data_IF_796575360299
#
_entry.id   IF_796575360299
#
_cell.length_a   1.000
_cell.length_b   1.000
_cell.length_c   1.000
_cell.angle_alpha   90.00
_cell.angle_beta   90.00
_cell.angle_gamma   90.00
#
_symmetry.space_group_name_H-M   'P 1'
#
loop_
_entity.id
_entity.type
_entity.pdbx_description
1 polymer ?
#
# COMPACT_ATOMS: atom_id res chain seq x y z
N UNK A 1 13.61 40.29 53.61
CA UNK A 1 15.08 40.09 52.51
C UNK A 1 15.05 38.54 53.13
N UNK A 2 14.40 38.08 52.06
CA UNK A 2 14.87 36.63 51.85
C UNK A 2 16.05 35.54 51.63
N UNK A 3 16.85 34.85 52.35
CA UNK A 3 16.51 33.61 52.63
C UNK A 3 16.77 32.73 51.12
N UNK A 4 18.01 31.93 50.96
CA UNK A 4 18.55 31.10 50.57
C UNK A 4 18.79 30.85 49.12
N UNK A 5 20.10 30.49 48.70
CA UNK A 5 20.99 29.46 47.94
C UNK A 5 20.34 27.72 48.09
N UNK A 6 19.97 27.19 46.75
CA UNK A 6 20.55 25.59 46.50
C UNK A 6 18.91 24.68 46.49
N UNK A 7 19.02 23.77 45.60
CA UNK A 7 19.24 23.78 45.30
C UNK A 7 18.45 22.62 44.12
N UNK A 8 18.75 22.84 42.71
CA UNK A 8 18.27 21.45 41.48
C UNK A 8 16.71 21.06 41.92
N UNK A 9 15.93 21.03 40.80
CA UNK A 9 14.98 19.82 40.35
C UNK A 9 14.62 19.94 38.70
N UNK A 10 15.33 18.65 38.01
CA UNK A 10 15.03 18.33 37.02
C UNK A 10 13.41 18.09 36.93
N UNK A 11 12.63 18.18 35.81
CA UNK A 11 11.09 17.92 35.49
C UNK A 11 11.76 18.49 33.95
N UNK A 12 11.36 17.51 33.27
CA UNK A 12 10.67 16.50 32.16
C UNK A 12 9.69 17.32 32.00
N UNK A 13 9.65 17.33 30.27
CA UNK A 13 8.70 17.47 29.45
C UNK A 13 8.62 19.29 28.85
N UNK A 14 7.78 19.04 27.96
CA UNK A 14 7.59 20.15 26.96
C UNK A 14 8.55 21.44 27.00
N UNK A 15 9.71 21.26 25.98
CA UNK A 15 10.17 22.41 25.09
C UNK A 15 8.87 23.22 23.95
N UNK A 16 8.02 23.83 24.80
CA UNK A 16 7.60 24.79 24.02
C UNK A 16 8.10 25.55 22.81
N UNK A 17 7.70 25.62 22.05
CA UNK A 17 7.43 26.60 20.47
C UNK A 17 8.86 27.86 20.89
N UNK A 18 10.13 26.94 20.16
CA UNK A 18 10.83 27.85 19.49
C UNK A 18 10.40 28.37 18.24
N UNK A 19 10.25 29.51 17.70
CA UNK A 19 10.16 29.57 16.18
C UNK A 19 11.26 29.21 15.37
N UNK A 20 10.57 27.57 14.48
CA UNK A 20 11.45 27.43 13.71
C UNK A 20 11.13 27.69 12.39
N UNK A 21 12.05 28.92 11.90
CA UNK A 21 11.58 29.71 10.48
C UNK A 21 11.63 28.14 9.95
N UNK A 22 10.65 28.24 8.61
CA UNK A 22 10.19 27.68 7.66
C UNK A 22 12.10 26.47 6.98
N UNK A 23 11.90 25.60 7.40
CA UNK A 23 13.41 24.85 6.86
C UNK A 23 13.30 25.04 5.16
N UNK A 24 13.44 25.71 4.77
CA UNK A 24 13.17 25.54 3.03
C UNK A 24 13.88 24.19 2.60
N UNK A 25 12.57 23.05 2.80
CA UNK A 25 13.41 22.18 2.02
C UNK A 25 14.14 21.70 1.11
N UNK A 26 15.14 21.41 1.43
CA UNK A 26 16.15 21.52 -0.10
C UNK A 26 15.78 20.69 -1.04
N UNK A 27 16.33 20.88 -2.07
CA UNK A 27 15.60 20.64 -3.72
C UNK A 27 16.61 19.54 -3.83
N UNK A 28 16.44 18.17 -3.65
CA UNK A 28 17.07 17.06 -4.16
C UNK A 28 17.83 17.38 -5.29
N UNK A 29 18.97 17.02 -4.81
CA UNK A 29 20.31 16.57 -5.60
C UNK A 29 19.71 15.68 -6.91
N UNK A 30 20.43 16.23 -8.17
CA UNK A 30 20.12 15.34 -9.65
C UNK A 30 20.50 13.48 -9.15
N UNK A 31 21.38 13.19 -8.31
CA UNK A 31 21.84 11.81 -8.14
C UNK A 31 20.62 11.45 -7.14
N UNK A 32 20.51 12.14 -5.93
CA UNK A 32 19.11 11.18 -5.34
C UNK A 32 17.58 11.53 -6.02
N UNK A 33 17.71 12.00 -7.18
CA UNK A 33 16.30 11.46 -8.27
C UNK A 33 16.75 10.46 -8.94
N UNK A 34 17.92 10.31 -9.56
CA UNK A 34 18.34 8.99 -10.15
C UNK A 34 17.90 7.47 -9.44
N UNK A 35 18.71 7.66 -7.94
CA UNK A 35 18.63 6.81 -7.16
C UNK A 35 16.84 6.32 -6.89
N UNK A 36 16.14 7.48 -6.81
CA UNK A 36 14.65 7.61 -5.88
C UNK A 36 13.95 6.65 -7.19
N UNK A 37 13.82 7.40 -8.77
CA UNK A 37 13.79 6.55 -9.69
C UNK A 37 13.90 5.42 -10.17
N UNK A 38 15.28 4.55 -9.54
CA UNK A 38 15.93 3.16 -10.03
C UNK A 38 14.78 2.46 -8.80
N UNK A 39 15.05 2.95 -7.73
CA UNK A 39 13.89 2.81 -6.51
C UNK A 39 12.72 2.63 -6.74
N UNK A 40 12.07 3.43 -7.42
CA UNK A 40 10.46 2.84 -7.61
C UNK A 40 10.71 1.79 -8.75
N UNK A 41 11.11 1.64 -9.82
CA UNK A 41 11.85 0.82 -10.80
C UNK A 41 11.35 -0.62 -10.16
N UNK A 42 12.84 -0.51 -9.31
CA UNK A 42 12.86 -1.89 -9.43
C UNK A 42 11.86 -2.78 -7.95
N UNK A 43 11.11 -1.81 -7.07
CA UNK A 43 9.79 -2.05 -6.45
C UNK A 43 8.58 -1.90 -7.47
N UNK A 44 8.24 -1.33 -8.38
CA UNK A 44 7.17 -1.73 -8.82
C UNK A 44 7.42 -3.13 -9.64
N UNK A 45 8.46 -2.99 -9.78
CA UNK A 45 8.88 -5.04 -10.81
C UNK A 45 8.55 -6.07 -9.60
N UNK A 46 8.44 -5.65 -8.30
CA UNK A 46 8.42 -6.47 -7.19
C UNK A 46 7.63 -7.01 -6.59
N UNK A 47 6.67 -5.91 -7.45
CA UNK A 47 5.56 -5.88 -6.71
C UNK A 47 4.37 -6.25 -7.91
N UNK A 48 4.99 -6.18 -9.11
CA UNK A 48 3.94 -7.00 -10.09
C UNK A 48 4.55 -8.76 -9.91
N UNK A 49 5.60 -9.12 -9.41
CA UNK A 49 6.04 -10.40 -9.21
C UNK A 49 5.06 -10.54 -8.32
N UNK A 50 4.46 -9.84 -6.93
CA UNK A 50 3.56 -10.40 -6.08
C UNK A 50 2.12 -10.59 -6.57
N UNK A 51 1.95 -9.80 -7.42
CA UNK A 51 0.55 -9.26 -8.09
C UNK A 51 0.42 -10.74 -8.92
N UNK A 52 1.08 -11.27 -9.80
CA UNK A 52 1.40 -12.67 -10.58
C UNK A 52 1.16 -13.55 -9.54
N UNK A 53 2.30 -13.77 -8.44
CA UNK A 53 2.01 -14.81 -7.72
C UNK A 53 0.25 -15.21 -6.84
N UNK A 54 -0.13 -13.97 -6.85
CA UNK A 54 -1.37 -13.82 -6.13
C UNK A 54 -2.52 -14.66 -6.97
N UNK A 55 -2.12 -14.01 -8.17
CA UNK A 55 -3.45 -14.13 -9.24
C UNK A 55 -3.39 -15.81 -9.45
N UNK A 56 -2.16 -16.59 -9.20
CA UNK A 56 -2.18 -17.87 -9.45
C UNK A 56 -2.56 -18.45 -8.47
N UNK A 57 -2.48 -17.87 -7.60
CA UNK A 57 -3.29 -18.50 -5.96
C UNK A 57 -4.90 -17.95 -6.03
N UNK A 58 -5.42 -17.07 -6.88
CA UNK A 58 -6.49 -16.51 -6.86
C UNK A 58 -7.27 -17.75 -8.26
N UNK A 59 -6.46 -18.30 -9.35
CA UNK A 59 -6.54 -19.54 -10.36
C UNK A 59 -6.93 -20.83 -9.46
N UNK A 60 -6.36 -20.92 -8.31
CA UNK A 60 -6.19 -22.14 -8.22
C UNK A 60 -7.39 -21.80 -7.08
N UNK A 61 -8.29 -20.97 -6.35
CA UNK A 61 -9.21 -20.58 -5.84
C UNK A 61 -10.49 -21.21 -6.51
N UNK A 62 -9.93 -20.07 -8.18
CA UNK A 62 -11.15 -20.46 -8.79
C UNK A 62 -11.70 -21.94 -9.32
N UNK A 63 -10.88 -22.80 -9.47
CA UNK A 63 -10.67 -24.03 -9.70
C UNK A 63 -11.11 -25.18 -8.48
N UNK A 64 -11.07 -25.02 -7.79
CA UNK A 64 -11.81 -25.48 -6.33
C UNK A 64 -13.22 -24.91 -5.95
N UNK A 65 -13.61 -23.66 -6.63
CA UNK A 65 -15.22 -22.90 -6.23
C UNK A 65 -15.80 -23.99 -7.42
N UNK A 66 -17.48 -24.19 -6.83
CA UNK A 66 -18.54 -24.64 -7.43
C UNK A 66 -19.84 -23.80 -7.68
N UNK A 67 -19.59 -22.48 -6.95
CA UNK A 67 -20.97 -21.62 -6.76
C UNK A 67 -20.41 -20.88 -8.00
N UNK A 68 -21.35 -20.46 -8.76
CA UNK A 68 -21.09 -19.92 -10.14
C UNK A 68 -20.92 -18.28 -10.08
N UNK A 69 -21.72 -17.39 -8.67
CA UNK A 69 -21.05 -16.58 -8.27
C UNK A 69 -19.82 -16.31 -7.83
N UNK A 70 -19.49 -17.26 -6.92
CA UNK A 70 -18.02 -17.25 -6.36
C UNK A 70 -16.79 -16.99 -7.41
N UNK A 71 -16.76 -17.73 -8.33
CA UNK A 71 -16.38 -18.28 -10.00
C UNK A 71 -16.13 -17.19 -10.60
N UNK A 72 -17.38 -16.23 -10.98
CA UNK A 72 -17.86 -15.50 -11.53
C UNK A 72 -16.95 -13.64 -10.57
N UNK A 73 -16.90 -13.47 -9.75
CA UNK A 73 -16.29 -12.53 -8.95
C UNK A 73 -14.96 -12.65 -8.75
N UNK A 74 -14.36 -14.17 -8.58
CA UNK A 74 -13.10 -14.59 -8.65
C UNK A 74 -12.14 -14.70 -10.21
N UNK A 75 -13.03 -14.63 -11.10
CA UNK A 75 -12.25 -14.58 -12.68
C UNK A 75 -12.10 -13.00 -13.15
N UNK A 76 -14.03 -12.16 -12.31
CA UNK A 76 -13.11 -10.69 -12.47
C UNK A 76 -11.58 -10.34 -11.77
N UNK A 77 -11.74 -10.85 -10.43
CA UNK A 77 -10.22 -10.60 -9.69
C UNK A 77 -9.07 -11.06 -10.63
N UNK A 78 -8.79 -11.91 -10.94
CA UNK A 78 -8.02 -12.68 -11.66
C UNK A 78 -7.39 -11.48 -13.03
N UNK A 79 -8.64 -11.37 -13.81
CA UNK A 79 -8.65 -10.36 -14.83
C UNK A 79 -8.07 -8.65 -14.09
N UNK A 80 -8.48 -8.35 -13.77
CA UNK A 80 -8.22 -6.85 -12.98
C UNK A 80 -6.62 -7.34 -12.12
N UNK A 81 -6.23 -7.92 -11.60
CA UNK A 81 -4.80 -8.45 -11.02
C UNK A 81 -4.12 -8.63 -12.35
N UNK A 82 -4.11 -9.51 -13.43
CA UNK A 82 -3.28 -9.25 -14.51
C UNK A 82 -3.37 -7.36 -15.50
N UNK A 83 -3.95 -6.68 -15.24
CA UNK A 83 -4.42 -5.74 -15.77
C UNK A 83 -3.16 -4.79 -14.78
N UNK A 84 -3.23 -5.02 -13.48
CA UNK A 84 -2.49 -4.59 -12.20
C UNK A 84 -0.95 -4.56 -12.75
N UNK A 85 -0.76 -6.13 -12.86
CA UNK A 85 0.62 -6.54 -13.01
C UNK A 85 1.09 -6.13 -14.37
N UNK A 86 0.78 -5.69 -15.64
CA UNK A 86 1.10 -4.90 -16.78
C UNK A 86 1.76 -3.57 -16.23
N UNK A 87 0.35 -2.85 -15.57
CA UNK A 87 0.81 -1.56 -15.10
C UNK A 87 1.63 -1.48 -14.60
N UNK A 88 2.16 -2.14 -13.26
CA UNK A 88 3.09 -2.26 -12.54
C UNK A 88 4.63 -2.06 -13.01
N UNK A 89 4.72 -3.71 -14.00
CA UNK A 89 5.88 -3.51 -15.07
C UNK A 89 5.96 -2.21 -15.71
N UNK A 90 5.18 -1.36 -15.98
CA UNK A 90 5.42 -0.17 -17.06
C UNK A 90 5.15 0.76 -15.71
N UNK A 91 5.99 0.40 -14.55
CA UNK A 91 5.60 1.83 -13.96
C UNK A 91 4.65 2.77 -13.11
N UNK A 92 3.62 2.20 -13.89
CA UNK A 92 1.98 3.17 -13.65
C UNK A 92 1.67 2.72 -12.44
N UNK A 93 2.52 3.27 -11.13
CA UNK A 93 2.12 3.26 -10.04
C UNK A 93 0.47 4.55 -9.40
N UNK A 94 -0.10 5.23 -10.51
CA UNK A 94 -0.60 6.07 -10.17
C UNK A 94 -1.98 5.91 -9.95
N UNK A 95 -2.91 6.55 -9.90
CA UNK A 95 -4.43 6.59 -9.42
C UNK A 95 -5.26 5.68 -9.84
N UNK A 96 -4.77 5.52 -11.35
CA UNK A 96 -5.44 4.46 -11.86
C UNK A 96 -5.54 2.99 -11.34
N UNK A 97 -4.13 2.55 -11.21
CA UNK A 97 -3.50 1.64 -10.56
C UNK A 97 -3.81 1.19 -9.02
N UNK A 98 -3.88 2.21 -8.29
CA UNK A 98 -4.84 2.19 -6.97
C UNK A 98 -6.48 1.71 -7.01
N UNK A 99 -7.22 2.56 -8.09
CA UNK A 99 -8.52 2.44 -8.19
C UNK A 99 -8.37 0.88 -8.90
N UNK A 100 -7.83 0.17 -9.36
CA UNK A 100 -7.81 -1.23 -10.39
C UNK A 100 -8.29 -1.91 -8.76
N UNK A 101 -6.74 -1.96 -7.94
CA UNK A 101 -6.84 -2.62 -6.50
C UNK A 101 -7.24 -2.44 -5.21
N UNK A 102 -8.26 -1.12 -5.54
CA UNK A 102 -9.41 -1.13 -4.97
C UNK A 102 -10.35 -1.50 -5.22
N UNK A 103 -10.66 -2.08 -6.55
CA UNK A 103 -11.93 -2.86 -7.24
C UNK A 103 -11.42 -4.38 -6.82
N UNK A 104 -10.34 -5.16 -7.15
CA UNK A 104 -9.77 -6.08 -6.95
C UNK A 104 -9.73 -6.85 -5.43
N UNK A 105 -9.91 -5.77 -4.30
CA UNK A 105 -10.11 -6.16 -2.58
C UNK A 105 -11.60 -6.17 -2.77
N UNK A 106 -12.72 -4.96 -3.51
CA UNK A 106 -13.69 -5.34 -3.15
C UNK A 106 -14.52 -6.53 -3.95
N UNK A 107 -13.75 -6.80 -4.69
CA UNK A 107 -14.49 -7.94 -5.03
C UNK A 107 -13.98 -9.46 -4.70
N UNK A 108 -12.98 -9.67 -4.22
CA UNK A 108 -12.71 -10.17 -3.02
C UNK A 108 -13.87 -10.30 -1.81
N UNK A 109 -14.06 -9.48 -1.59
CA UNK A 109 -14.62 -9.33 -0.47
C UNK A 109 -16.37 -9.28 -1.09
N UNK A 110 -16.66 -9.37 -2.23
CA UNK A 110 -18.14 -9.87 -2.43
C UNK A 110 -18.36 -11.00 -2.71
N UNK A 111 -16.56 -11.68 -2.99
CA UNK A 111 -16.51 -13.78 -3.58
C UNK A 111 -16.98 -14.07 -2.06
N UNK A 112 -15.99 -13.68 -0.77
CA UNK A 112 -15.85 -13.75 0.30
C UNK A 112 -17.80 -14.03 0.59
N UNK A 113 -18.09 -12.84 0.62
CA UNK A 113 -19.42 -12.70 1.51
C UNK A 113 -20.61 -13.90 1.13
N UNK A 114 -19.90 -14.27 -0.87
CA UNK A 114 -21.08 -14.87 -1.39
C UNK A 114 -21.02 -15.87 -1.30
N UNK A 115 -19.88 -16.58 -0.55
CA UNK A 115 -19.33 -18.12 0.12
C UNK A 115 -19.87 -18.26 1.10
N UNK A 116 -19.78 -17.72 2.06
CA UNK A 116 -20.33 -17.35 3.07
C UNK A 116 -22.43 -17.57 3.01
N UNK A 117 -22.93 -17.15 2.13
CA UNK A 117 -24.26 -17.39 2.23
C UNK A 117 -24.41 -18.92 1.56
N UNK A 118 -23.56 -19.35 0.64
CA UNK A 118 -23.54 -20.82 0.02
C UNK A 118 -23.04 -21.50 1.26
N UNK A 119 -22.70 -21.88 2.56
CA UNK A 119 -22.41 -22.68 3.33
C UNK A 119 -23.61 -22.98 4.67
N UNK A 120 -23.81 -24.10 4.04
CA UNK A 120 -24.83 -24.83 5.50
C UNK A 120 -24.55 -24.82 6.63
#
# INVERSE_FOLDING_TARGET
>A
MKQTILPTLIGLGLFSSAHADPVKAAKPTENAKVEALKNHAEKSDDLADKQDSLSADVQELIDEQTNAKVIELLTAVEMLMAETTERLEDQETGGETIAIETEIVEKIYEAAKQKAKGSP
#
